data_IF_205067854874
#
_entry.id   IF_205067854874
#
_cell.length_a   1.000
_cell.length_b   1.000
_cell.length_c   1.000
_cell.angle_alpha   90.00
_cell.angle_beta   90.00
_cell.angle_gamma   90.00
#
_symmetry.space_group_name_H-M   'P 1'
#
loop_
_entity.id
_entity.type
_entity.pdbx_description
1 polymer ?
#
# COMPACT_ATOMS: atom_id res chain seq x y z
N UNK A 1 4.91 4.15 28.12
CA UNK A 1 4.59 3.79 26.52
C UNK A 1 5.56 2.51 26.46
N UNK A 2 5.04 1.57 26.91
CA UNK A 2 6.11 0.36 26.06
C UNK A 2 5.91 0.00 24.76
N UNK A 3 6.65 -1.38 24.57
CA UNK A 3 6.91 -1.62 22.58
C UNK A 3 5.56 -2.27 22.05
N UNK A 4 4.94 -3.16 23.52
CA UNK A 4 3.67 -3.43 23.09
C UNK A 4 2.53 -2.30 23.03
N UNK A 5 2.18 -1.25 23.87
CA UNK A 5 1.67 -0.14 23.37
C UNK A 5 1.88 0.87 22.20
N UNK A 6 3.32 0.90 21.26
CA UNK A 6 3.25 0.90 20.47
C UNK A 6 2.86 0.02 19.29
N UNK A 7 3.21 -1.46 19.16
CA UNK A 7 2.58 -2.07 18.54
C UNK A 7 0.79 -1.90 18.23
N UNK A 8 0.55 -2.20 19.51
CA UNK A 8 -1.10 -1.99 19.34
C UNK A 8 -1.33 -0.32 18.49
N UNK A 9 -0.81 0.67 18.71
CA UNK A 9 -1.14 1.67 18.02
C UNK A 9 -0.92 1.45 16.41
N UNK A 10 0.25 1.29 16.26
CA UNK A 10 0.71 1.22 14.67
C UNK A 10 -0.52 -0.29 14.16
N UNK A 11 -1.09 -1.17 14.20
CA UNK A 11 -1.76 -2.68 13.99
C UNK A 11 -2.85 -2.31 13.91
N UNK A 12 -3.67 -0.89 14.71
CA UNK A 12 -5.08 -0.81 14.62
C UNK A 12 -5.49 0.52 13.73
N UNK A 13 -4.52 1.77 13.11
CA UNK A 13 -4.75 2.70 13.04
C UNK A 13 -4.22 3.00 11.88
N UNK A 14 -3.29 2.14 11.30
CA UNK A 14 -2.21 2.95 9.93
C UNK A 14 -1.40 3.69 10.02
N UNK A 15 -1.32 3.86 11.27
CA UNK A 15 -0.17 4.68 11.81
C UNK A 15 1.55 4.43 12.38
N UNK A 16 2.24 5.33 11.83
CA UNK A 16 3.78 4.97 11.73
C UNK A 16 4.53 6.02 12.48
N UNK A 17 5.40 5.19 13.31
CA UNK A 17 6.57 5.47 13.95
C UNK A 17 7.63 5.63 13.86
N UNK A 18 8.68 6.21 14.03
CA UNK A 18 10.00 6.20 13.60
C UNK A 18 10.84 6.75 14.59
N UNK A 19 11.71 5.01 14.94
CA UNK A 19 12.59 5.12 16.26
C UNK A 19 13.80 6.09 15.72
N UNK A 20 14.51 7.31 16.59
CA UNK A 20 15.74 7.31 16.16
C UNK A 20 16.84 7.26 17.27
N UNK A 21 17.39 7.35 17.27
CA UNK A 21 19.43 6.63 17.90
C UNK A 21 19.94 8.23 17.54
N UNK A 22 20.36 8.95 18.87
CA UNK A 22 21.43 10.05 18.37
C UNK A 22 20.94 11.12 17.76
N UNK A 23 19.54 11.14 17.91
CA UNK A 23 18.16 12.45 16.70
C UNK A 23 18.36 11.94 15.35
N UNK A 24 18.89 10.83 14.85
CA UNK A 24 19.15 10.21 13.51
C UNK A 24 18.21 9.22 13.27
N UNK A 25 16.95 9.10 12.81
CA UNK A 25 16.23 7.76 12.37
C UNK A 25 16.74 6.72 11.73
N UNK A 26 16.63 5.69 12.38
CA UNK A 26 17.10 4.14 12.28
C UNK A 26 16.15 3.04 12.28
N UNK A 27 15.07 3.27 12.26
CA UNK A 27 14.22 2.23 12.50
C UNK A 27 12.95 2.31 12.08
N UNK A 28 11.56 2.54 11.26
CA UNK A 28 10.26 2.43 11.23
C UNK A 28 9.17 1.51 11.70
N UNK A 29 8.52 1.79 12.66
CA UNK A 29 7.41 0.78 13.42
C UNK A 29 6.56 1.20 12.35
N UNK A 30 5.68 0.20 11.76
CA UNK A 30 4.41 -0.11 10.53
C UNK A 30 3.84 -1.13 11.11
N UNK A 31 2.36 -1.31 10.91
CA UNK A 31 1.91 -2.89 10.90
C UNK A 31 2.03 -3.52 9.52
N UNK A 32 2.01 -5.12 10.24
CA UNK A 32 2.83 -5.98 9.28
C UNK A 32 1.67 -5.66 7.92
N UNK A 33 0.39 -5.27 7.82
CA UNK A 33 -0.28 -5.33 6.90
C UNK A 33 0.34 -4.42 5.79
N UNK A 34 0.14 -2.96 6.39
CA UNK A 34 0.43 -2.11 5.55
C UNK A 34 1.72 -2.12 5.32
N UNK A 35 3.20 -3.06 6.21
CA UNK A 35 4.11 -3.35 4.81
C UNK A 35 4.45 -3.62 3.39
N UNK A 36 3.03 -5.13 4.21
CA UNK A 36 3.09 -6.09 2.85
C UNK A 36 2.12 -4.96 1.60
N UNK A 37 1.32 -4.46 1.99
CA UNK A 37 0.21 -3.56 0.89
C UNK A 37 1.22 -2.66 0.12
N UNK A 38 2.23 -1.98 1.06
CA UNK A 38 3.72 -1.18 0.25
C UNK A 38 4.30 -1.85 -0.41
N UNK A 39 5.03 -3.22 -0.24
CA UNK A 39 5.79 -3.72 -0.97
C UNK A 39 4.82 -4.60 -2.27
N UNK A 40 3.49 -5.30 -2.07
CA UNK A 40 3.01 -5.16 -3.29
C UNK A 40 2.36 -4.07 -4.29
N UNK A 41 2.30 -2.85 -3.48
CA UNK A 41 2.46 -1.63 -4.47
C UNK A 41 3.85 -1.59 -4.92
N UNK A 42 4.60 -1.19 -4.66
CA UNK A 42 6.15 -1.01 -4.72
C UNK A 42 6.60 -2.33 -6.01
N UNK A 43 6.15 -3.59 -5.86
CA UNK A 43 6.19 -3.99 -6.84
C UNK A 43 5.17 -3.97 -8.85
N UNK A 44 4.17 -3.65 -8.31
CA UNK A 44 3.26 -2.95 -9.37
C UNK A 44 4.07 -2.06 -9.81
N UNK A 45 4.54 -1.17 -9.33
CA UNK A 45 5.57 -0.13 -9.69
C UNK A 45 7.21 -0.42 -10.83
N UNK A 46 7.18 -1.32 -10.42
CA UNK A 46 8.49 -2.13 -10.78
C UNK A 46 7.75 -2.91 -11.97
N UNK A 47 6.70 -3.34 -12.62
CA UNK A 47 6.33 -3.94 -13.59
C UNK A 47 5.87 -2.36 -14.92
N UNK A 48 6.94 -2.84 -15.62
CA UNK A 48 7.27 -1.60 -17.29
C UNK A 48 5.61 -1.45 -17.90
N UNK A 49 5.54 -0.11 -17.73
CA UNK A 49 4.16 0.30 -17.85
C UNK A 49 3.14 -0.06 -17.40
N UNK A 50 2.80 -0.78 -16.23
CA UNK A 50 1.57 -1.01 -15.03
C UNK A 50 0.48 0.30 -15.03
N UNK A 51 1.57 1.38 -14.25
CA UNK A 51 0.58 2.60 -14.11
C UNK A 51 0.05 3.13 -14.79
N UNK A 52 0.37 2.99 -15.97
CA UNK A 52 0.16 3.78 -17.37
C UNK A 52 -1.40 2.90 -17.75
N UNK A 53 -0.97 1.23 -17.55
CA UNK A 53 -2.13 0.82 -17.82
C UNK A 53 -3.69 0.77 -17.04
N UNK A 54 -3.27 0.92 -15.73
CA UNK A 54 -3.68 1.10 -14.70
C UNK A 54 -4.76 2.53 -14.67
N UNK A 55 -4.29 3.30 -15.16
CA UNK A 55 -4.72 5.12 -15.60
C UNK A 55 -5.51 4.67 -16.36
N UNK A 56 -5.28 4.22 -17.52
CA UNK A 56 -6.27 4.16 -19.14
C UNK A 56 -7.48 3.10 -17.95
N UNK A 57 -7.36 2.11 -17.71
CA UNK A 57 -8.39 1.25 -17.25
C UNK A 57 -9.17 1.55 -16.24
N UNK A 58 -8.68 2.57 -15.53
CA UNK A 58 -9.57 3.82 -15.01
C UNK A 58 -10.22 4.63 -15.54
N UNK A 59 -9.92 5.29 -16.39
CA UNK A 59 -10.65 5.74 -17.69
C UNK A 59 -11.94 5.47 -18.72
N UNK A 60 -11.25 3.83 -18.77
CA UNK A 60 -12.14 2.76 -19.29
C UNK A 60 -13.14 2.46 -18.45
N UNK A 61 -13.10 2.54 -17.06
CA UNK A 61 -13.97 1.80 -16.69
C UNK A 61 -15.30 3.09 -15.93
N UNK A 62 -14.70 3.89 -15.84
CA UNK A 62 -15.50 5.94 -15.64
C UNK A 62 -16.53 5.75 -16.61
N UNK A 63 -15.91 5.36 -17.84
CA UNK A 63 -16.65 5.35 -19.34
C UNK A 63 -17.49 4.28 -19.60
N UNK A 64 -17.89 3.49 -19.14
CA UNK A 64 -18.48 2.15 -18.87
C UNK A 64 -17.88 1.24 -20.15
N UNK A 65 -16.48 1.35 -19.65
CA UNK A 65 -15.78 0.66 -21.23
C UNK A 65 -15.30 -0.64 -20.41
N UNK A 66 -16.12 -1.19 -20.76
CA UNK A 66 -15.41 -2.58 -20.17
C UNK A 66 -16.49 -3.76 -20.68
N UNK A 67 -16.31 -5.41 -20.34
CA UNK A 67 -17.25 -6.16 -20.74
C UNK A 67 -17.94 -6.75 -19.19
N UNK A 68 -19.25 -7.51 -19.55
CA UNK A 68 -19.99 -7.84 -18.39
C UNK A 68 -19.55 -8.95 -18.14
N UNK A 69 -19.29 -9.39 -17.00
CA UNK A 69 -18.86 -10.62 -16.20
C UNK A 69 -19.51 -11.95 -16.99
N UNK A 70 -21.06 -12.08 -17.37
CA UNK A 70 -21.61 -12.39 -17.93
C UNK A 70 -21.06 -12.89 -19.33
N UNK A 71 -20.57 -11.90 -19.85
CA UNK A 71 -19.59 -12.13 -21.35
C UNK A 71 -18.39 -12.52 -21.63
N UNK A 72 -17.66 -13.17 -20.71
CA UNK A 72 -16.95 -13.08 -20.45
C UNK A 72 -16.39 -14.87 -21.36
N UNK A 73 -15.46 -15.20 -22.14
CA UNK A 73 -15.75 -16.46 -22.26
C UNK A 73 -14.79 -17.45 -21.49
#
# INVERSE_FOLDING_TARGET
>A
MILPDLVNKVSQHMDRVTITVNGQPKATLVSAEELESLEETAEIFAIPGAKKSISEGMKQAKKGQGIRLSDLK
#
